data_IF_297566928104
#
_entry.id   IF_297566928104
#
_cell.length_a   1.000
_cell.length_b   1.000
_cell.length_c   1.000
_cell.angle_alpha   90.00
_cell.angle_beta   90.00
_cell.angle_gamma   90.00
#
_symmetry.space_group_name_H-M   'P 1'
#
loop_
_entity.id
_entity.type
_entity.pdbx_description
1 polymer ?
#
# COMPACT_ATOMS: atom_id res chain seq x y z
N UNK A 1 10.59 -16.17 55.82
CA UNK A 1 11.46 -15.77 54.68
C UNK A 1 10.46 -16.51 53.52
N UNK A 2 9.35 -15.87 52.86
CA UNK A 2 9.35 -16.30 51.76
C UNK A 2 10.16 -15.57 50.19
N UNK A 3 10.44 -16.55 49.77
CA UNK A 3 11.48 -16.11 48.30
C UNK A 3 10.41 -16.32 47.19
N UNK A 4 10.22 -15.00 46.88
CA UNK A 4 9.45 -15.03 45.45
C UNK A 4 10.84 -15.16 44.27
N UNK A 5 9.94 -16.08 44.20
CA UNK A 5 10.78 -16.41 42.66
C UNK A 5 9.82 -16.06 41.38
N UNK A 6 10.35 -14.43 41.16
CA UNK A 6 10.13 -13.63 40.41
C UNK A 6 10.34 -14.76 38.94
N UNK A 7 9.39 -15.62 38.16
CA UNK A 7 9.20 -16.00 36.54
C UNK A 7 10.25 -14.68 35.49
N UNK A 8 11.45 -14.76 35.79
CA UNK A 8 11.47 -14.17 34.10
C UNK A 8 11.61 -15.38 32.92
N UNK A 9 10.20 -15.37 32.53
CA UNK A 9 9.98 -15.42 31.26
C UNK A 9 10.91 -14.83 30.24
N UNK A 10 11.58 -15.81 29.45
CA UNK A 10 12.37 -14.88 28.47
C UNK A 10 11.26 -14.37 27.66
N UNK A 11 11.92 -13.21 27.22
CA UNK A 11 10.99 -12.28 26.06
C UNK A 11 10.63 -13.25 25.00
N UNK A 12 9.32 -13.00 24.64
CA UNK A 12 9.03 -13.56 23.60
C UNK A 12 9.65 -13.13 22.49
N UNK A 13 10.30 -13.75 21.49
CA UNK A 13 10.81 -13.85 20.42
C UNK A 13 9.60 -12.91 19.25
N UNK A 14 9.85 -11.63 18.72
CA UNK A 14 8.77 -10.73 17.87
C UNK A 14 8.31 -11.78 17.01
N UNK A 15 7.59 -12.05 16.00
CA UNK A 15 7.26 -12.83 15.01
C UNK A 15 7.60 -11.51 13.97
N UNK A 16 7.88 -12.38 12.94
CA UNK A 16 7.98 -10.88 11.62
C UNK A 16 7.13 -10.04 11.35
N UNK A 17 5.78 -10.67 11.75
CA UNK A 17 4.72 -9.37 11.77
C UNK A 17 4.16 -8.50 12.90
N UNK A 18 4.85 -8.70 13.60
CA UNK A 18 5.04 -7.81 15.15
C UNK A 18 5.94 -6.97 14.56
N UNK A 19 7.34 -7.77 13.95
CA UNK A 19 8.33 -6.34 13.62
C UNK A 19 7.67 -5.57 12.65
N UNK A 20 6.54 -6.07 11.44
CA UNK A 20 6.01 -5.12 10.36
C UNK A 20 5.15 -4.37 10.80
N UNK A 21 4.44 -4.31 11.98
CA UNK A 21 3.66 -4.06 12.66
C UNK A 21 4.16 -2.62 13.70
N UNK A 22 5.10 -2.95 14.21
CA UNK A 22 5.52 -2.16 15.06
C UNK A 22 6.52 -1.13 14.19
N UNK A 23 7.46 -1.04 12.66
CA UNK A 23 7.23 -0.54 12.19
C UNK A 23 6.72 0.37 11.05
N UNK A 24 5.54 -0.05 11.23
CA UNK A 24 4.11 0.59 10.70
C UNK A 24 3.55 1.40 11.82
N UNK A 25 3.64 1.08 12.97
CA UNK A 25 3.10 1.92 13.97
C UNK A 25 4.02 3.54 13.93
N UNK A 26 5.19 2.61 14.35
CA UNK A 26 6.60 3.91 14.52
C UNK A 26 6.68 5.25 13.32
N UNK A 27 6.23 5.06 12.03
CA UNK A 27 6.13 5.79 11.03
C UNK A 27 4.58 6.13 11.03
N UNK A 28 3.45 6.39 12.03
CA UNK A 28 2.48 6.41 11.59
C UNK A 28 1.45 6.03 10.55
N UNK A 29 2.10 4.72 10.65
CA UNK A 29 1.09 4.15 9.48
C UNK A 29 -0.46 3.83 9.84
N UNK A 30 -1.27 4.45 9.37
CA UNK A 30 -2.71 3.80 9.82
C UNK A 30 -3.48 2.60 9.00
N UNK A 31 -3.41 3.13 7.64
CA UNK A 31 -4.11 2.20 6.62
C UNK A 31 -3.18 1.85 5.85
N UNK A 32 -3.31 0.95 5.07
CA UNK A 32 -2.55 0.26 4.03
C UNK A 32 -2.99 -0.12 2.47
N UNK A 33 -2.53 0.14 1.57
CA UNK A 33 -2.62 -0.50 -0.01
C UNK A 33 -1.91 -1.32 -0.32
N UNK A 34 -2.87 -2.57 -0.81
CA UNK A 34 -1.66 -3.39 -1.24
C UNK A 34 -2.32 -3.25 -2.54
N UNK A 35 -0.46 -3.16 -3.66
CA UNK A 35 -0.58 -3.14 -4.80
C UNK A 35 0.69 -3.89 -5.61
N UNK A 36 1.15 -3.42 -6.78
CA UNK A 36 2.85 -3.92 -7.31
C UNK A 36 3.02 -2.64 -7.70
N UNK A 37 4.52 -3.16 -8.14
CA UNK A 37 5.47 -2.33 -8.71
C UNK A 37 4.97 -1.31 -10.05
N UNK A 38 4.06 -1.64 -10.78
CA UNK A 38 3.46 -1.17 -11.99
C UNK A 38 3.02 -0.20 -11.59
N UNK A 39 2.04 -0.32 -10.08
CA UNK A 39 1.37 1.06 -9.46
C UNK A 39 2.23 2.64 -9.29
N UNK A 40 3.79 2.39 -9.15
CA UNK A 40 5.04 3.01 -8.58
C UNK A 40 4.74 4.32 -10.09
N UNK A 41 5.00 3.57 -10.78
CA UNK A 41 4.67 4.59 -12.07
C UNK A 41 4.20 5.60 -12.27
N UNK A 42 2.84 5.28 -12.15
CA UNK A 42 1.44 6.09 -11.64
C UNK A 42 1.32 7.04 -10.20
N UNK A 43 2.65 6.47 -9.25
CA UNK A 43 2.94 7.63 -7.90
C UNK A 43 3.48 8.89 -8.49
N UNK A 44 4.52 8.25 -9.77
CA UNK A 44 5.35 9.51 -10.15
C UNK A 44 4.59 10.03 -10.65
N UNK A 45 4.28 9.79 -11.99
CA UNK A 45 3.16 10.84 -12.94
C UNK A 45 2.26 11.25 -12.02
N UNK A 46 1.09 11.03 -11.40
CA UNK A 46 0.21 12.00 -11.05
C UNK A 46 0.57 12.40 -9.21
N UNK A 47 1.35 11.99 -8.99
CA UNK A 47 1.53 12.57 -7.98
C UNK A 47 0.89 12.12 -6.79
N UNK A 48 0.08 10.89 -6.74
CA UNK A 48 -1.03 10.38 -5.85
C UNK A 48 -1.53 8.70 -6.46
N UNK A 49 -1.90 7.99 -5.29
CA UNK A 49 -2.94 7.13 -5.95
C UNK A 49 -4.33 7.22 -6.49
N UNK A 50 -4.66 6.98 -7.32
CA UNK A 50 -5.82 7.42 -8.39
C UNK A 50 -6.97 6.24 -8.27
N UNK A 51 -8.26 6.54 -7.56
CA UNK A 51 -9.35 6.22 -7.79
C UNK A 51 -9.67 5.13 -9.50
N UNK A 52 -10.25 4.05 -9.56
CA UNK A 52 -10.68 3.45 -10.58
C UNK A 52 -11.13 4.68 -11.78
N UNK A 53 -12.43 5.82 -11.50
CA UNK A 53 -13.02 6.64 -11.61
C UNK A 53 -12.19 7.42 -12.37
N UNK A 54 -10.66 7.55 -11.37
CA UNK A 54 -9.97 8.98 -12.00
C UNK A 54 -8.83 8.42 -12.71
N UNK A 55 -8.65 6.78 -12.56
CA UNK A 55 -8.08 6.28 -13.43
C UNK A 55 -8.88 5.98 -15.17
N UNK A 56 -10.08 5.79 -15.05
CA UNK A 56 -11.08 5.65 -16.33
C UNK A 56 -10.83 7.14 -17.02
N UNK A 57 -11.24 8.07 -16.26
CA UNK A 57 -11.23 9.48 -16.80
C UNK A 57 -9.85 9.69 -17.23
N UNK A 58 -8.44 9.49 -17.27
CA UNK A 58 -7.57 9.94 -17.68
C UNK A 58 -6.97 9.19 -18.55
N UNK A 59 -6.80 9.98 -19.73
CA UNK A 59 -6.14 9.43 -20.92
C UNK A 59 -5.20 8.75 -21.01
N UNK A 60 -3.95 8.64 -20.45
CA UNK A 60 -2.76 8.34 -20.22
C UNK A 60 -2.45 6.62 -19.85
N UNK A 61 -3.87 6.21 -19.20
CA UNK A 61 -3.84 4.59 -18.97
C UNK A 61 -4.92 3.97 -20.42
N UNK A 62 -5.01 4.42 -21.25
CA UNK A 62 -6.25 4.04 -22.16
C UNK A 62 -5.24 4.24 -23.68
N UNK A 63 -3.79 4.51 -23.66
CA UNK A 63 -2.93 4.43 -24.80
C UNK A 63 -2.66 2.95 -24.91
N UNK A 64 -2.08 2.66 -26.03
CA UNK A 64 -1.39 1.41 -26.50
C UNK A 64 -0.73 1.29 -25.90
N UNK A 65 0.57 2.33 -25.26
CA UNK A 65 1.56 2.14 -24.38
C UNK A 65 0.82 2.39 -23.11
N UNK A 66 0.00 2.46 -22.53
CA UNK A 66 -0.61 3.19 -21.35
C UNK A 66 -0.10 2.40 -19.93
N UNK A 67 -0.33 3.68 -19.26
CA UNK A 67 0.31 3.16 -18.11
C UNK A 67 -0.13 1.87 -17.03
N UNK A 68 0.59 0.96 -16.67
CA UNK A 68 0.25 -0.16 -16.19
C UNK A 68 -0.16 -0.47 -14.67
N UNK A 69 -0.62 1.05 -14.16
CA UNK A 69 -0.69 0.49 -12.50
C UNK A 69 -1.07 -0.63 -12.00
N UNK A 70 -0.78 -1.16 -11.15
CA UNK A 70 -1.62 -2.15 -10.42
C UNK A 70 -2.90 -1.85 -9.97
N UNK A 71 -3.15 -0.23 -9.69
CA UNK A 71 -4.49 -0.05 -9.37
C UNK A 71 -5.54 -0.58 -10.32
N UNK A 72 -5.07 -0.54 -11.83
CA UNK A 72 -6.25 -0.62 -13.14
C UNK A 72 -6.17 -2.33 -13.25
N UNK A 73 -5.14 -2.65 -12.79
CA UNK A 73 -5.54 -4.64 -12.72
C UNK A 73 -6.91 -5.01 -11.59
N UNK A 74 -6.52 -4.36 -10.61
CA UNK A 74 -7.71 -4.90 -9.83
C UNK A 74 -9.03 -4.18 -9.75
N UNK A 75 -8.96 -3.15 -10.12
CA UNK A 75 -9.77 -2.33 -10.68
C UNK A 75 -10.74 -2.91 -11.66
N UNK A 76 -10.37 -3.09 -13.03
CA UNK A 76 -10.91 -3.86 -14.24
C UNK A 76 -11.45 -5.38 -13.69
N UNK A 77 -11.11 -5.88 -12.81
CA UNK A 77 -11.71 -7.28 -12.29
C UNK A 77 -13.03 -7.25 -11.78
N UNK A 78 -13.14 -5.51 -11.36
CA UNK A 78 -14.36 -5.60 -9.57
C UNK A 78 -15.03 -4.39 -10.66
N UNK A 79 -15.15 -3.79 -11.93
CA UNK A 79 -15.37 -2.78 -12.40
C UNK A 79 -16.62 -3.54 -12.72
N UNK A 80 -18.10 -2.99 -12.27
CA UNK A 80 -19.79 -3.26 -12.15
C UNK A 80 -20.07 -4.28 -11.82
N UNK A 81 -18.93 -5.19 -10.91
CA UNK A 81 -19.55 -6.43 -10.06
C UNK A 81 -19.92 -5.94 -8.12
N UNK A 82 -20.92 -4.49 -8.86
CA UNK A 82 -21.33 -3.81 -7.22
C UNK A 82 -20.53 -3.75 -6.40
N UNK A 83 -19.52 -3.50 -6.01
CA UNK A 83 -18.37 -2.91 -5.13
C UNK A 83 -18.48 -1.88 -5.51
N UNK A 84 -18.39 -0.86 -3.98
CA UNK A 84 -18.74 0.38 -4.17
C UNK A 84 -16.64 0.89 -4.40
N UNK A 85 -15.59 0.38 -5.02
CA UNK A 85 -14.57 1.01 -4.91
C UNK A 85 -14.24 1.26 -5.80
N UNK A 86 -14.99 1.52 -6.70
CA UNK A 86 -14.81 2.40 -8.13
C UNK A 86 -14.71 3.91 -7.88
N UNK A 87 -14.91 4.60 -6.44
CA UNK A 87 -15.62 5.80 -6.33
C UNK A 87 -14.06 6.51 -5.32
N UNK A 88 -13.28 5.78 -5.03
CA UNK A 88 -12.07 5.47 -4.32
C UNK A 88 -10.68 4.89 -4.20
N UNK A 89 -10.12 5.05 -3.68
CA UNK A 89 -8.85 3.90 -3.44
C UNK A 89 -9.42 3.08 -2.22
N UNK A 90 -8.86 1.97 -2.41
CA UNK A 90 -9.30 0.77 -1.33
C UNK A 90 -8.33 0.67 -0.66
N UNK A 91 -8.64 0.83 0.78
CA UNK A 91 -7.94 0.65 1.92
C UNK A 91 -8.12 -0.82 3.00
N UNK A 92 -7.11 -1.06 3.31
CA UNK A 92 -7.28 -1.76 5.14
C UNK A 92 -6.36 -1.20 5.77
N UNK A 93 -7.04 -1.74 7.57
CA UNK A 93 -6.47 -1.16 8.32
C UNK A 93 -5.14 -1.88 8.69
N UNK A 94 -3.76 -1.35 9.22
CA UNK A 94 -2.54 -2.10 9.29
C UNK A 94 -2.47 -3.80 9.71
N UNK A 95 -2.98 -3.13 11.14
CA UNK A 95 -3.34 -5.28 11.74
C UNK A 95 -4.36 -6.44 10.68
N UNK A 96 -4.24 -6.03 9.57
CA UNK A 96 -4.75 -6.66 8.34
C UNK A 96 -3.77 -6.18 7.05
N UNK A 97 -2.76 -5.97 7.58
CA UNK A 97 -2.07 -5.35 5.87
C UNK A 97 -1.50 -7.12 5.15
N UNK A 98 -0.99 -8.10 6.06
CA UNK A 98 -1.10 -9.32 5.62
C UNK A 98 -2.04 -9.80 4.46
N UNK A 99 -2.99 -9.05 4.46
CA UNK A 99 -4.15 -10.07 3.41
C UNK A 99 -4.26 -8.61 1.86
N UNK A 100 -3.75 -7.52 1.92
CA UNK A 100 -3.12 -6.45 1.06
C UNK A 100 -1.88 -7.75 0.56
N UNK A 101 -0.41 -7.74 1.24
CA UNK A 101 0.16 -8.37 0.44
C UNK A 101 0.14 -9.83 -0.14
N UNK A 102 -0.65 -10.53 0.42
CA UNK A 102 -0.69 -12.05 0.33
C UNK A 102 -1.91 -12.12 -0.82
N UNK A 103 -2.95 -11.62 -0.98
CA UNK A 103 -4.20 -11.44 -1.74
C UNK A 103 -3.68 -10.20 -3.09
N UNK A 104 -3.76 -8.93 -2.52
CA UNK A 104 -4.09 -7.78 -2.92
C UNK A 104 -3.09 -7.19 -4.34
N UNK A 105 -2.00 -6.93 -3.31
CA UNK A 105 -0.74 -7.12 -4.11
C UNK A 105 -0.35 -8.32 -5.37
N UNK A 106 -0.66 -9.35 -5.14
CA UNK A 106 -0.23 -10.14 -6.47
C UNK A 106 -0.92 -10.13 -7.50
N UNK A 107 -2.03 -9.54 -7.60
CA UNK A 107 -3.41 -9.19 -8.35
C UNK A 107 -2.37 -8.23 -9.65
N UNK A 108 -1.98 -9.28 -10.87
CA UNK A 108 -2.01 -8.49 -12.28
C UNK A 108 -0.24 -8.96 -11.88
N UNK A 109 0.34 -9.32 -11.01
CA UNK A 109 1.45 -10.07 -11.46
C UNK A 109 1.79 -10.89 -12.43
N UNK A 110 2.14 -10.64 -13.43
CA UNK A 110 2.07 -11.68 -14.65
C UNK A 110 3.89 -11.78 -15.05
N UNK A 111 4.14 -12.84 -14.35
CA UNK A 111 5.55 -13.78 -14.50
C UNK A 111 6.59 -11.96 -13.77
N UNK A 112 7.88 -12.68 -14.09
CA UNK A 112 9.10 -12.20 -13.57
C UNK A 112 9.32 -10.83 -13.35
N UNK A 113 8.71 -9.84 -13.76
CA UNK A 113 9.10 -8.36 -14.00
C UNK A 113 8.24 -7.43 -12.87
N UNK A 114 7.64 -8.03 -12.32
CA UNK A 114 6.81 -7.15 -11.56
C UNK A 114 6.44 -7.55 -10.11
N UNK A 115 6.28 -6.89 -9.05
CA UNK A 115 6.88 -7.69 -7.48
C UNK A 115 5.54 -6.86 -6.59
N UNK A 116 5.46 -7.46 -5.45
CA UNK A 116 4.56 -7.11 -4.32
C UNK A 116 4.80 -5.58 -4.04
N UNK A 117 3.62 -4.69 -3.41
CA UNK A 117 4.17 -3.31 -2.75
C UNK A 117 2.90 -3.22 -2.11
N UNK A 118 3.45 -2.71 -0.34
CA UNK A 118 2.33 -2.24 0.27
C UNK A 118 2.59 -0.52 0.03
N UNK A 119 1.59 0.22 0.27
CA UNK A 119 1.48 1.74 1.10
C UNK A 119 1.07 1.84 2.10
N UNK A 120 1.84 2.28 2.69
CA UNK A 120 1.30 3.18 3.86
C UNK A 120 1.11 4.61 4.27
N UNK A 121 -0.19 4.35 4.93
CA UNK A 121 -0.90 6.07 5.01
C UNK A 121 -1.22 6.48 5.95
N UNK A 122 -1.32 7.43 6.10
CA UNK A 122 -1.65 8.77 7.34
C UNK A 122 -3.35 8.43 7.47
N UNK A 123 -3.49 8.59 9.01
CA UNK A 123 -4.62 8.82 9.58
C UNK A 123 -5.56 9.84 8.84
N UNK A 124 -4.75 10.66 8.22
CA UNK A 124 -5.93 11.65 7.36
C UNK A 124 -6.19 11.66 6.33
N UNK A 125 -6.27 10.55 6.29
CA UNK A 125 -7.04 10.24 4.47
C UNK A 125 -8.21 10.55 4.93
N UNK A 126 -9.04 10.99 3.70
CA UNK A 126 -10.36 11.12 3.94
C UNK A 126 -11.04 10.23 3.53
N UNK A 127 -12.31 9.44 4.32
CA UNK A 127 -12.85 8.50 3.77
C UNK A 127 -14.14 8.54 3.84
N UNK A 128 -14.80 7.39 2.79
CA UNK A 128 -16.09 7.49 3.03
C UNK A 128 -17.03 7.02 4.13
N UNK A 129 -17.83 7.82 4.45
CA UNK A 129 -18.85 7.51 5.53
C UNK A 129 -19.44 6.34 5.17
N UNK A 130 -20.08 6.06 4.20
CA UNK A 130 -20.78 4.78 3.60
C UNK A 130 -20.46 3.43 3.66
N UNK A 131 -18.95 3.34 3.89
CA UNK A 131 -17.81 2.36 3.90
C UNK A 131 -17.33 1.98 5.36
N UNK A 132 -18.20 1.39 6.30
CA UNK A 132 -17.96 0.86 7.76
C UNK A 132 -17.07 -0.38 7.67
N UNK A 133 -17.11 -1.02 7.17
CA UNK A 133 -16.48 -2.46 6.86
C UNK A 133 -15.49 -2.39 6.48
N UNK A 134 -14.60 -1.86 4.98
CA UNK A 134 -13.82 -1.43 4.27
C UNK A 134 -13.71 -0.11 4.24
N UNK A 135 -12.54 0.86 4.42
CA UNK A 135 -11.90 1.61 4.22
C UNK A 135 -11.61 2.00 2.70
N UNK A 136 -12.62 2.86 2.07
CA UNK A 136 -12.51 3.91 1.10
C UNK A 136 -12.23 5.04 0.97
N UNK A 137 -11.01 5.75 0.36
CA UNK A 137 -11.35 7.31 0.30
C UNK A 137 -11.83 7.88 -0.39
N UNK A 138 -12.19 9.30 -0.13
CA UNK A 138 -13.37 10.04 -1.24
C UNK A 138 -13.20 10.15 -2.58
N UNK A 139 -11.69 9.84 -2.67
CA UNK A 139 -11.18 9.77 -4.53
C UNK A 139 -9.75 9.88 -4.19
N UNK A 140 -8.98 10.07 -5.10
CA UNK A 140 -7.95 9.72 -5.52
C UNK A 140 -6.56 10.04 -3.67
N UNK A 141 -5.24 9.68 -3.63
CA UNK A 141 -4.83 10.38 -2.36
C UNK A 141 -3.85 10.70 -3.04
N UNK A 142 -3.04 11.91 -2.47
CA UNK A 142 -1.74 12.70 -2.56
C UNK A 142 -1.01 11.73 -1.82
N UNK A 143 0.17 11.52 -2.93
CA UNK A 143 1.74 11.14 -1.94
C UNK A 143 2.18 12.19 -0.94
N UNK A 144 1.62 13.22 0.14
CA UNK A 144 1.61 13.58 0.86
C UNK A 144 1.16 12.69 1.99
N UNK A 145 0.34 11.85 1.83
CA UNK A 145 -0.14 10.96 2.95
C UNK A 145 0.49 9.80 3.16
N UNK A 146 1.35 9.31 1.96
CA UNK A 146 2.35 8.31 2.45
C UNK A 146 3.12 8.37 3.29
N UNK A 147 3.15 7.45 4.31
CA UNK A 147 4.23 7.44 5.56
C UNK A 147 5.14 6.29 4.77
N UNK A 148 4.95 5.13 4.58
CA UNK A 148 6.47 4.03 3.97
C UNK A 148 5.63 3.69 2.75
N UNK A 149 6.40 3.07 2.20
CA UNK A 149 6.25 1.79 0.80
C UNK A 149 7.16 0.98 0.83
N UNK A 150 6.77 -0.28 1.44
CA UNK A 150 7.48 -1.53 1.44
C UNK A 150 7.67 -2.08 -0.03
N UNK A 151 8.50 -2.41 -0.43
CA UNK A 151 8.99 -3.18 -1.23
C UNK A 151 10.02 -4.90 -0.88
N UNK A 152 10.13 -5.85 -1.68
CA UNK A 152 10.94 -6.50 -1.52
C UNK A 152 12.33 -6.15 -1.41
N UNK A 153 13.30 -6.59 -0.80
CA UNK A 153 14.43 -5.85 -0.30
C UNK A 153 15.51 -5.56 -1.87
N UNK A 154 15.82 -6.58 -2.39
CA UNK A 154 16.30 -6.64 -3.71
C UNK A 154 15.68 -5.24 -4.33
N UNK A 155 14.46 -4.46 -4.39
CA UNK A 155 14.39 -3.54 -4.99
C UNK A 155 13.79 -2.47 -4.73
N UNK A 156 14.78 -1.83 -3.02
CA UNK A 156 14.50 -0.83 -2.37
C UNK A 156 15.49 0.49 -3.14
N UNK A 157 16.68 0.18 -3.80
CA UNK A 157 17.22 0.75 -4.53
C UNK A 157 16.39 1.42 -5.80
N UNK A 158 16.27 0.38 -6.69
CA UNK A 158 15.61 0.73 -8.08
C UNK A 158 14.07 1.83 -7.20
N UNK A 159 13.52 1.45 -6.43
CA UNK A 159 12.31 2.22 -6.58
C UNK A 159 12.79 3.73 -5.89
N UNK A 160 13.73 3.74 -4.94
CA UNK A 160 14.63 4.78 -4.72
C UNK A 160 15.26 5.83 -6.18
N UNK A 161 15.66 5.30 -6.86
CA UNK A 161 15.79 5.89 -8.26
C UNK A 161 14.90 6.41 -9.04
N UNK A 162 13.69 5.43 -9.03
CA UNK A 162 12.29 5.73 -9.87
C UNK A 162 12.38 6.81 -9.12
N UNK A 163 12.23 6.85 -7.66
CA UNK A 163 11.49 8.27 -7.09
C UNK A 163 12.50 9.32 -6.85
N UNK A 164 13.66 9.37 -7.56
CA UNK A 164 14.41 11.06 -7.42
C UNK A 164 13.72 12.26 -7.96
N UNK A 165 13.16 12.35 -8.96
CA UNK A 165 12.16 13.41 -8.78
C UNK A 165 11.07 13.71 -7.36
N UNK A 166 11.10 12.52 -6.63
CA UNK A 166 9.84 13.33 -6.05
C UNK A 166 11.07 13.12 -4.01
N UNK A 167 11.90 13.90 -3.58
CA UNK A 167 12.39 13.54 -2.89
C UNK A 167 11.64 13.19 -0.93
N UNK A 168 10.52 13.33 -0.92
CA UNK A 168 9.78 12.89 -0.12
C UNK A 168 9.25 11.55 -0.01
N UNK A 169 9.16 10.74 -1.24
CA UNK A 169 9.25 9.26 -1.60
C UNK A 169 10.29 8.61 -1.20
N UNK A 170 11.22 8.97 -1.41
CA UNK A 170 12.95 8.19 -1.49
C UNK A 170 12.99 7.61 -0.17
N UNK A 171 12.54 8.73 0.63
CA UNK A 171 13.14 8.60 2.40
C UNK A 171 12.46 7.65 3.05
N UNK A 172 11.22 7.44 2.68
CA UNK A 172 9.70 6.39 2.59
C UNK A 172 9.99 4.55 2.09
N UNK A 173 10.34 4.77 1.26
CA UNK A 173 11.02 3.63 0.29
C UNK A 173 11.91 2.47 1.87
N UNK A 174 11.04 0.96 1.73
CA UNK A 174 12.03 0.53 2.44
C UNK A 174 11.71 -0.86 2.58
N UNK A 175 12.28 -2.10 3.08
CA UNK A 175 12.14 -3.61 2.55
C UNK A 175 10.61 -4.06 3.50
N UNK A 176 10.50 -4.62 3.37
CA UNK A 176 9.59 -5.71 4.34
C UNK A 176 10.53 -6.19 5.66
N UNK A 177 9.66 -6.18 6.52
CA UNK A 177 10.08 -6.92 8.07
C UNK A 177 10.28 -8.37 7.96
#
# INVERSE_FOLDING_TARGET
MFRNKASFLPPSKLTKRDLQLEDMEQLGVHFVHGTNSSALEGLVKFRALLSAEDIDCTPWFHRADGLKSGERGNTFNNLYRNQPISQGVSLHYTRNYHECLNHYAKLGLLGEDNYEVLIGLDSFVPLRAKFTSHPVSIGGISIMRICAIYVPAQYVSDVREMFQTIPSLVTKVRSFR
#
